data_IF_575349152589
#
_entry.id   IF_575349152589
#
_cell.length_a   1.000
_cell.length_b   1.000
_cell.length_c   1.000
_cell.angle_alpha   90.00
_cell.angle_beta   90.00
_cell.angle_gamma   90.00
#
_symmetry.space_group_name_H-M   'P 1'
#
loop_
_entity.id
_entity.type
_entity.pdbx_description
1 polymer ?
#
# COMPACT_ATOMS: atom_id res chain seq x y z
N UNK A 1 15.52 -4.78 -16.26
CA UNK A 1 14.62 -3.89 -15.68
C UNK A 1 16.06 -2.22 -14.92
N UNK A 2 13.97 -1.44 -15.57
CA UNK A 2 14.75 -0.50 -15.32
C UNK A 2 14.07 0.40 -14.32
N UNK A 3 15.05 0.92 -13.12
CA UNK A 3 14.56 1.54 -12.05
C UNK A 3 14.29 3.11 -12.57
N UNK A 4 13.22 3.12 -11.96
CA UNK A 4 12.03 4.40 -11.28
C UNK A 4 12.21 4.91 -9.93
N UNK A 5 12.92 6.79 -10.25
CA UNK A 5 13.25 7.16 -8.66
C UNK A 5 11.75 7.50 -8.48
N UNK A 6 10.39 7.23 -9.47
CA UNK A 6 9.19 7.97 -9.16
C UNK A 6 8.09 7.18 -9.58
N UNK A 7 7.16 6.87 -8.47
CA UNK A 7 5.75 6.12 -9.47
C UNK A 7 5.18 6.77 -10.39
N UNK A 8 4.81 7.84 -10.49
CA UNK A 8 4.32 8.18 -11.37
C UNK A 8 4.83 8.19 -12.75
N UNK A 9 5.94 8.31 -12.92
CA UNK A 9 7.03 7.85 -14.23
C UNK A 9 6.77 6.63 -14.57
N UNK A 10 6.92 5.78 -13.41
CA UNK A 10 6.70 4.47 -14.06
C UNK A 10 5.63 4.08 -14.21
N UNK A 11 4.18 4.31 -13.97
CA UNK A 11 3.26 4.07 -14.40
C UNK A 11 2.93 4.90 -15.49
N UNK A 12 3.34 6.43 -15.88
CA UNK A 12 3.06 6.97 -17.02
C UNK A 12 3.85 6.74 -18.45
N UNK A 13 5.55 5.65 -17.94
CA UNK A 13 5.85 4.50 -19.18
C UNK A 13 5.39 3.43 -19.45
N UNK A 14 4.78 2.87 -18.54
CA UNK A 14 4.01 1.53 -18.90
C UNK A 14 2.43 2.22 -19.33
N UNK A 15 1.91 3.62 -19.36
CA UNK A 15 0.83 3.57 -20.25
C UNK A 15 1.23 3.78 -21.96
N UNK A 16 2.07 4.53 -21.66
CA UNK A 16 2.82 4.80 -22.90
C UNK A 16 3.16 3.58 -23.83
N UNK A 17 3.44 2.40 -23.17
CA UNK A 17 3.82 1.22 -23.46
C UNK A 17 5.53 1.15 -23.99
N UNK A 18 5.95 1.98 -23.16
CA UNK A 18 7.74 2.20 -23.25
C UNK A 18 8.29 0.95 -22.31
N UNK A 19 7.26 0.45 -21.14
CA UNK A 19 8.01 -0.82 -20.69
C UNK A 19 6.46 -2.13 -20.79
N UNK A 20 6.72 -3.48 -20.92
CA UNK A 20 5.15 -4.62 -20.76
C UNK A 20 5.16 -4.57 -19.65
N UNK A 21 5.48 -4.27 -18.49
CA UNK A 21 5.14 -4.83 -16.92
C UNK A 21 5.61 -4.05 -16.19
N UNK A 22 5.29 -3.48 -14.76
CA UNK A 22 5.51 -2.56 -14.03
C UNK A 22 5.33 -3.32 -12.48
N UNK A 23 6.45 -3.86 -11.46
CA UNK A 23 6.19 -4.10 -9.72
C UNK A 23 6.13 -3.26 -9.50
N UNK A 24 4.86 -3.08 -8.25
CA UNK A 24 4.95 -1.85 -8.18
C UNK A 24 3.82 -2.31 -6.47
N UNK A 25 4.06 -1.76 -5.23
CA UNK A 25 2.89 -2.21 -4.12
C UNK A 25 1.57 -2.37 -4.29
N UNK A 26 0.66 -2.87 -4.10
CA UNK A 26 -0.77 -3.43 -4.29
C UNK A 26 -1.57 -1.98 -3.80
N UNK A 27 -0.39 -1.78 -2.52
CA UNK A 27 -1.85 -0.63 -1.86
C UNK A 27 -1.68 0.76 -2.58
N UNK A 28 -0.26 1.18 -3.19
CA UNK A 28 -0.28 2.22 -4.15
C UNK A 28 -0.74 2.21 -5.46
N UNK A 29 -0.56 0.93 -5.98
CA UNK A 29 -1.36 0.46 -7.26
C UNK A 29 -2.65 0.87 -7.06
N UNK A 30 -4.21 0.84 -6.15
CA UNK A 30 -4.90 0.76 -5.70
C UNK A 30 -5.34 2.13 -6.14
N UNK A 31 -4.62 3.03 -5.86
CA UNK A 31 -5.20 4.33 -6.42
C UNK A 31 -4.89 4.57 -7.45
N UNK A 32 -3.96 4.52 -7.93
CA UNK A 32 -3.79 4.62 -9.63
C UNK A 32 -4.84 3.88 -10.48
N UNK A 33 -5.46 2.61 -10.00
CA UNK A 33 -6.24 1.81 -10.66
C UNK A 33 -7.40 2.43 -10.47
N UNK A 34 -8.42 3.27 -9.50
CA UNK A 34 -9.49 3.79 -9.03
C UNK A 34 -9.45 4.61 -9.99
N UNK A 35 -8.30 5.84 -9.71
CA UNK A 35 -8.13 7.23 -10.85
C UNK A 35 -8.33 6.53 -12.52
N UNK A 36 -7.99 5.47 -13.05
CA UNK A 36 -7.61 4.92 -14.65
C UNK A 36 -8.12 4.06 -14.57
N UNK A 37 -9.71 3.60 -14.11
CA UNK A 37 -9.77 1.94 -14.11
C UNK A 37 -9.95 1.46 -15.34
N UNK A 38 -9.77 0.35 -15.48
CA UNK A 38 -9.44 0.15 -17.34
C UNK A 38 -8.35 0.02 -17.96
N UNK A 39 -7.43 1.33 -18.01
CA UNK A 39 -6.27 1.00 -18.34
C UNK A 39 -4.94 0.02 -18.38
N UNK A 40 -5.13 -0.97 -16.87
CA UNK A 40 -4.21 -1.82 -16.83
C UNK A 40 -4.79 -2.58 -16.44
N UNK A 41 -3.92 -4.04 -16.82
CA UNK A 41 -4.32 -5.35 -16.25
C UNK A 41 -3.61 -5.91 -15.19
N UNK A 42 -4.23 -6.41 -14.07
CA UNK A 42 -3.10 -6.61 -12.77
C UNK A 42 -2.91 -8.14 -12.96
N UNK A 43 -1.94 -8.78 -12.91
CA UNK A 43 -1.61 -10.27 -12.83
C UNK A 43 -1.94 -10.67 -11.62
N UNK A 44 -2.11 -12.07 -11.59
CA UNK A 44 -2.35 -13.08 -10.53
C UNK A 44 -1.41 -13.23 -9.57
N UNK A 45 0.08 -13.14 -10.07
CA UNK A 45 1.42 -13.47 -9.69
C UNK A 45 1.52 -12.48 -8.65
N UNK A 46 2.07 -12.84 -7.49
CA UNK A 46 2.83 -11.56 -6.82
C UNK A 46 4.19 -12.12 -6.43
N UNK A 47 4.94 -10.87 -6.43
CA UNK A 47 6.23 -11.67 -5.34
C UNK A 47 6.59 -12.27 -4.01
N UNK A 48 5.55 -12.03 -3.25
CA UNK A 48 5.56 -12.19 -1.91
C UNK A 48 4.30 -10.99 -0.93
N UNK A 49 4.03 -11.40 0.54
CA UNK A 49 3.41 -10.52 1.52
C UNK A 49 4.31 -10.40 2.16
N UNK A 50 4.20 -8.72 2.27
CA UNK A 50 4.39 -7.29 3.14
C UNK A 50 4.11 -6.99 4.19
N UNK A 51 4.43 -6.91 5.46
CA UNK A 51 3.68 -6.24 6.39
C UNK A 51 4.21 -4.94 6.68
N UNK A 52 3.43 -3.89 6.44
CA UNK A 52 3.60 -2.25 6.64
C UNK A 52 3.66 -2.19 7.93
N UNK A 53 4.67 -1.35 8.77
CA UNK A 53 4.76 -0.73 10.22
C UNK A 53 5.52 0.43 10.64
N UNK A 54 4.95 0.97 11.36
CA UNK A 54 5.45 2.67 11.79
C UNK A 54 6.78 2.13 12.44
N UNK A 55 7.44 2.65 11.31
CA UNK A 55 9.20 2.91 11.78
C UNK A 55 9.42 4.09 13.19
N UNK A 56 9.84 4.02 14.26
CA UNK A 56 10.21 4.19 15.57
C UNK A 56 11.98 4.18 16.06
N UNK A 57 12.27 5.20 16.99
CA UNK A 57 13.90 5.10 17.48
C UNK A 57 14.24 3.65 18.08
N UNK A 58 14.98 3.09 18.01
CA UNK A 58 15.39 1.97 18.64
C UNK A 58 15.71 2.43 20.52
N UNK A 59 14.96 1.44 21.15
CA UNK A 59 15.15 1.71 22.49
C UNK A 59 13.93 2.58 23.65
N UNK A 60 12.80 2.84 22.17
CA UNK A 60 12.00 3.90 22.73
C UNK A 60 10.81 2.73 23.23
N UNK A 61 11.00 1.93 23.90
CA UNK A 61 10.15 1.38 24.52
C UNK A 61 8.80 2.14 25.20
N UNK A 62 8.40 3.15 25.87
CA UNK A 62 7.77 3.91 26.15
C UNK A 62 6.41 4.56 24.94
N UNK A 63 7.43 4.92 23.64
CA UNK A 63 7.09 5.53 22.53
C UNK A 63 5.76 4.04 22.12
N UNK A 64 6.71 3.30 21.89
CA UNK A 64 6.14 2.05 20.80
C UNK A 64 4.93 1.74 21.65
N UNK A 65 4.91 1.62 23.26
CA UNK A 65 3.64 0.97 23.95
C UNK A 65 2.63 1.69 24.07
N UNK A 66 2.86 2.99 23.99
CA UNK A 66 1.42 4.29 23.47
C UNK A 66 1.12 3.79 21.77
N UNK A 67 2.56 3.91 20.96
CA UNK A 67 1.83 3.83 19.92
C UNK A 67 1.21 2.59 19.95
N UNK A 68 1.50 1.23 20.16
CA UNK A 68 0.85 0.14 20.16
C UNK A 68 -0.70 -0.17 20.50
N UNK A 69 -0.90 0.86 21.60
CA UNK A 69 -2.00 0.85 22.24
C UNK A 69 -3.32 1.94 21.24
N UNK A 70 -2.58 2.76 20.58
CA UNK A 70 -3.35 3.63 19.94
C UNK A 70 -4.13 2.51 18.83
N UNK A 71 -2.64 2.17 17.86
CA UNK A 71 -2.93 1.24 16.46
C UNK A 71 -3.57 -0.17 17.48
N UNK A 72 -3.62 -0.68 18.17
CA UNK A 72 -5.19 -1.56 18.87
C UNK A 72 -6.50 -0.72 19.26
N UNK A 73 -6.51 0.40 19.14
CA UNK A 73 -7.66 0.62 19.15
C UNK A 73 -8.21 1.25 18.00
N UNK A 74 -7.40 1.45 16.66
CA UNK A 74 -8.00 1.67 15.76
C UNK A 74 -8.25 0.34 15.04
N UNK A 75 -7.85 -1.15 15.07
CA UNK A 75 -7.78 -2.21 14.84
C UNK A 75 -9.54 -2.65 15.13
N UNK A 76 -9.24 -2.18 16.43
CA UNK A 76 -10.53 -2.66 17.46
C UNK A 76 -11.57 -2.29 16.92
N UNK A 77 -11.73 -1.18 16.51
CA UNK A 77 -12.99 -0.23 16.00
C UNK A 77 -13.26 -0.41 14.24
N UNK A 78 -14.27 0.13 13.48
CA UNK A 78 -14.52 0.16 12.28
C UNK A 78 -13.64 0.88 11.77
N UNK A 79 -12.83 1.78 12.59
CA UNK A 79 -12.05 2.74 11.78
C UNK A 79 -11.25 2.49 11.07
N UNK A 80 -10.49 2.04 11.41
CA UNK A 80 -9.40 1.28 10.66
C UNK A 80 -9.85 0.84 8.95
N UNK A 81 -10.74 0.12 9.18
CA UNK A 81 -11.89 -0.70 8.00
C UNK A 81 -12.36 1.05 7.41
N UNK A 82 -12.69 1.99 7.64
CA UNK A 82 -13.68 2.71 7.07
C UNK A 82 -12.35 3.67 6.37
N UNK A 83 -10.99 3.82 7.08
CA UNK A 83 -9.90 4.71 6.29
C UNK A 83 -9.17 3.93 5.18
N UNK A 84 -9.29 2.22 5.33
CA UNK A 84 -8.92 1.35 4.00
C UNK A 84 -9.99 1.68 2.98
N UNK A 85 -10.82 1.32 3.10
CA UNK A 85 -11.89 1.48 2.40
C UNK A 85 -12.07 2.86 1.59
N UNK A 86 -12.19 4.32 2.28
CA UNK A 86 -11.95 5.36 1.47
C UNK A 86 -11.01 5.73 0.70
N UNK A 87 -9.37 4.89 1.22
CA UNK A 87 -8.31 5.02 0.28
C UNK A 87 -7.83 4.33 -0.92
N UNK A 88 -7.85 2.57 -0.21
CA UNK A 88 -7.92 2.07 -1.27
C UNK A 88 -9.23 0.78 -1.71
N UNK A 89 -10.10 1.39 -1.58
CA UNK A 89 -11.69 0.61 -2.40
C UNK A 89 -11.99 -0.60 -1.61
N UNK A 90 -10.70 -1.24 -0.64
CA UNK A 90 -10.96 -2.43 0.21
C UNK A 90 -10.48 -2.27 2.00
N UNK A 91 -10.66 -3.67 2.60
CA UNK A 91 -10.26 -3.84 4.07
C UNK A 91 -8.87 -4.51 4.20
N UNK A 92 -7.66 -3.42 3.90
CA UNK A 92 -6.25 -4.09 3.60
C UNK A 92 -5.39 -4.46 5.09
N UNK A 93 -6.56 -4.17 6.29
CA UNK A 93 -6.03 -4.10 7.27
C UNK A 93 -5.09 -5.55 7.73
N UNK A 94 -4.24 -5.82 8.35
CA UNK A 94 -3.60 -7.02 8.67
C UNK A 94 -4.26 -7.46 10.07
N UNK A 95 -4.95 -8.26 9.92
CA UNK A 95 -5.95 -8.65 11.87
C UNK A 95 -4.97 -9.72 11.95
N UNK A 96 -3.47 -9.44 13.22
CA UNK A 96 -3.11 -10.21 13.59
C UNK A 96 -3.02 -10.72 15.27
#
# INVERSE_FOLDING_TARGET
MIEFNDNNKAIMDLERGSVDCLIVDSSLFSYYNKAKAGTFRVLNETLGEEDFAIGFRKGDDAFRAELQKALDKVSASDEGKQIAEKWFGSDILVKK
#
